data_IF_484115727064
#
_entry.id   IF_484115727064
#
_cell.length_a   1.000
_cell.length_b   1.000
_cell.length_c   1.000
_cell.angle_alpha   90.00
_cell.angle_beta   90.00
_cell.angle_gamma   90.00
#
_symmetry.space_group_name_H-M   'P 1'
#
loop_
_entity.id
_entity.type
_entity.pdbx_description
1 polymer ?
#
# COMPACT_ATOMS: atom_id res chain seq x y z
N UNK A 1 3.60 -32.32 3.56
CA UNK A 1 2.83 -30.82 3.51
C UNK A 1 4.02 -30.03 4.26
N UNK A 2 3.68 -28.59 4.49
CA UNK A 2 4.83 -27.65 5.47
C UNK A 2 4.17 -27.96 6.53
N UNK A 3 5.04 -27.59 8.16
CA UNK A 3 4.48 -27.56 9.54
C UNK A 3 5.03 -26.15 9.87
N UNK A 4 3.69 -26.36 11.06
CA UNK A 4 4.16 -24.49 11.49
C UNK A 4 4.87 -25.12 13.06
N UNK A 5 5.76 -25.23 13.75
CA UNK A 5 6.04 -25.48 14.64
C UNK A 5 6.09 -23.83 15.69
N UNK A 6 4.60 -24.22 16.43
CA UNK A 6 4.41 -23.11 17.58
C UNK A 6 5.37 -22.58 18.49
N UNK A 7 5.41 -23.75 18.85
CA UNK A 7 6.73 -23.74 20.39
C UNK A 7 7.99 -23.04 20.11
N UNK A 8 8.51 -23.34 18.80
CA UNK A 8 9.54 -22.88 18.72
C UNK A 8 9.73 -21.67 17.15
N UNK A 9 8.47 -21.00 17.12
CA UNK A 9 8.24 -20.36 15.88
C UNK A 9 8.71 -20.43 14.83
N UNK A 10 8.70 -21.64 14.56
CA UNK A 10 9.35 -21.91 13.04
C UNK A 10 8.19 -22.71 11.91
N UNK A 11 8.27 -22.09 10.74
CA UNK A 11 7.75 -22.88 9.78
C UNK A 11 8.96 -23.94 8.96
N UNK A 12 8.56 -25.67 8.89
CA UNK A 12 9.42 -25.73 8.42
C UNK A 12 8.78 -26.56 6.67
N UNK A 13 9.31 -26.48 6.02
CA UNK A 13 9.89 -26.86 4.61
C UNK A 13 9.69 -28.10 4.34
N UNK A 14 9.21 -29.04 3.77
CA UNK A 14 10.01 -30.26 3.11
C UNK A 14 10.34 -29.56 2.14
N UNK A 15 11.92 -30.60 2.17
CA UNK A 15 12.80 -30.42 0.76
C UNK A 15 12.76 -32.22 -0.02
N UNK A 16 11.93 -32.85 0.64
CA UNK A 16 12.01 -34.39 0.28
C UNK A 16 12.86 -35.06 0.98
N UNK A 17 12.64 -36.73 1.11
CA UNK A 17 13.55 -37.53 1.55
C UNK A 17 13.61 -37.59 3.19
N UNK A 18 12.49 -36.93 3.75
CA UNK A 18 12.14 -36.44 5.31
C UNK A 18 12.97 -35.43 5.89
N UNK A 19 13.96 -34.70 4.88
CA UNK A 19 14.49 -33.15 5.45
C UNK A 19 13.43 -32.17 5.05
N UNK A 20 13.50 -31.33 5.92
CA UNK A 20 13.15 -29.70 6.56
C UNK A 20 14.03 -28.96 6.41
N UNK A 21 13.33 -27.80 6.18
CA UNK A 21 14.34 -26.66 6.12
C UNK A 21 13.19 -25.46 6.84
N UNK A 22 13.92 -25.18 8.04
CA UNK A 22 13.32 -24.37 8.87
C UNK A 22 13.53 -22.69 8.69
N UNK A 23 12.19 -21.97 8.76
CA UNK A 23 12.05 -20.70 8.67
C UNK A 23 11.93 -20.13 9.97
N UNK A 24 12.71 -19.48 10.76
CA UNK A 24 12.18 -19.06 11.92
C UNK A 24 11.41 -17.74 12.19
N UNK A 25 10.36 -17.57 12.57
CA UNK A 25 9.53 -16.26 12.20
C UNK A 25 9.80 -15.33 13.66
N UNK A 26 9.62 -14.31 13.09
CA UNK A 26 9.27 -13.14 14.15
C UNK A 26 8.38 -12.97 15.05
N UNK A 27 8.18 -12.44 15.83
CA UNK A 27 7.37 -11.96 17.38
C UNK A 27 6.05 -11.73 16.87
N UNK A 28 6.61 -10.44 15.58
CA UNK A 28 5.23 -9.72 15.34
C UNK A 28 4.27 -11.21 14.59
N UNK A 29 4.90 -11.50 13.52
CA UNK A 29 4.37 -12.68 12.73
C UNK A 29 3.33 -13.92 13.52
N UNK A 30 4.34 -14.39 14.26
CA UNK A 30 3.76 -15.31 15.55
C UNK A 30 2.72 -14.85 15.99
N UNK A 31 2.50 -13.65 16.80
CA UNK A 31 1.72 -12.97 17.09
C UNK A 31 -0.15 -13.01 16.59
N UNK A 32 0.71 -12.95 15.26
CA UNK A 32 -0.62 -12.40 14.30
C UNK A 32 -1.56 -14.04 13.66
N UNK A 33 -0.39 -15.08 13.73
CA UNK A 33 -1.30 -15.76 12.87
C UNK A 33 -1.24 -16.74 13.97
N UNK A 34 -0.62 -17.42 15.67
CA UNK A 34 -1.04 -17.91 16.42
C UNK A 34 -2.31 -18.26 16.33
N UNK A 35 -3.37 -17.77 16.12
CA UNK A 35 -4.96 -17.87 16.82
C UNK A 35 -5.75 -18.47 15.47
N UNK A 36 -4.65 -18.37 14.33
CA UNK A 36 -5.28 -18.07 12.89
C UNK A 36 -5.14 -19.59 12.12
N UNK A 37 -6.13 -19.97 11.07
CA UNK A 37 -5.53 -21.42 10.84
C UNK A 37 -4.86 -20.86 9.32
N UNK A 38 -3.43 -21.10 9.19
CA UNK A 38 -2.44 -21.10 8.29
C UNK A 38 -2.89 -21.79 6.99
N UNK A 39 -3.06 -21.26 5.64
CA UNK A 39 -3.32 -22.86 4.28
C UNK A 39 -1.96 -22.80 3.90
N UNK A 40 -1.34 -21.69 3.45
CA UNK A 40 0.04 -21.76 2.45
C UNK A 40 1.07 -20.98 2.86
N UNK A 41 2.35 -21.31 2.00
CA UNK A 41 3.04 -20.07 2.60
C UNK A 41 3.42 -19.85 0.64
N UNK A 42 4.34 -18.89 0.29
CA UNK A 42 5.68 -18.62 -0.68
C UNK A 42 6.23 -17.95 -0.44
N UNK A 43 7.23 -18.62 -1.06
CA UNK A 43 9.24 -17.98 -0.90
C UNK A 43 9.39 -17.39 -2.15
N UNK A 44 9.51 -15.79 -3.08
CA UNK A 44 10.05 -15.29 -3.71
C UNK A 44 11.78 -15.84 -3.34
N UNK A 45 12.07 -15.39 -5.26
CA UNK A 45 13.29 -15.41 -5.57
C UNK A 45 14.06 -14.67 -4.66
N UNK A 46 13.61 -13.45 -4.01
CA UNK A 46 14.32 -12.44 -3.14
C UNK A 46 14.38 -12.85 -2.03
N UNK A 47 13.77 -14.06 -1.53
CA UNK A 47 14.20 -14.51 -0.22
C UNK A 47 12.62 -13.66 0.53
N UNK A 48 11.50 -13.73 0.26
CA UNK A 48 10.23 -12.88 0.49
C UNK A 48 9.26 -14.28 0.89
N UNK A 49 8.82 -14.39 2.79
CA UNK A 49 7.99 -15.12 2.76
C UNK A 49 6.84 -14.25 2.73
N UNK A 50 6.08 -15.46 2.20
CA UNK A 50 4.47 -14.92 2.17
C UNK A 50 3.40 -15.72 2.92
N UNK A 51 3.03 -15.95 3.95
CA UNK A 51 2.18 -16.55 4.51
C UNK A 51 0.70 -16.25 4.19
N UNK A 52 -0.49 -17.37 3.63
CA UNK A 52 -1.77 -17.18 3.47
C UNK A 52 -2.35 -17.87 4.88
N UNK A 53 -3.50 -16.93 5.44
CA UNK A 53 -4.04 -17.52 6.75
C UNK A 53 -5.41 -17.05 6.69
N UNK A 54 -6.60 -17.39 6.93
CA UNK A 54 -8.16 -17.18 6.90
C UNK A 54 -8.11 -16.83 8.56
N UNK A 55 -8.58 -15.42 8.69
CA UNK A 55 -9.40 -14.44 9.43
C UNK A 55 -11.28 -14.64 9.43
N UNK A 56 -11.44 -15.27 10.91
CA UNK A 56 -13.10 -14.69 10.90
C UNK A 56 -14.07 -13.62 10.30
N UNK A 57 -14.43 -13.79 9.74
CA UNK A 57 -15.38 -12.83 9.30
C UNK A 57 -15.86 -12.14 10.05
N UNK A 58 -15.42 -10.83 10.78
CA UNK A 58 -16.07 -9.83 11.23
C UNK A 58 -17.46 -9.72 11.01
N UNK A 59 -18.33 -9.88 11.86
CA UNK A 59 -19.70 -9.07 11.78
C UNK A 59 -19.96 -7.51 10.74
N UNK A 60 -20.53 -7.50 9.24
CA UNK A 60 -20.49 -6.25 8.91
C UNK A 60 -21.52 -5.16 9.71
N UNK A 61 -21.30 -4.17 9.60
CA UNK A 61 -21.60 -2.81 10.42
C UNK A 61 -22.74 -2.38 9.32
N UNK A 62 -23.83 -2.46 9.68
CA UNK A 62 -24.95 -1.38 9.20
C UNK A 62 -24.35 0.10 9.04
N UNK A 63 -24.40 0.63 7.45
CA UNK A 63 -24.05 1.76 7.32
C UNK A 63 -25.22 2.37 7.54
N UNK A 64 -25.13 3.92 8.12
CA UNK A 64 -26.75 4.91 8.18
C UNK A 64 -26.39 5.67 7.29
N UNK A 65 -25.21 6.28 6.80
CA UNK A 65 -25.04 7.49 5.96
C UNK A 65 -23.81 6.77 5.07
N UNK A 66 -23.72 7.40 4.24
CA UNK A 66 -22.62 7.37 2.92
C UNK A 66 -21.70 8.87 2.85
N UNK A 67 -20.26 8.51 2.60
CA UNK A 67 -19.77 9.93 2.63
C UNK A 67 -18.71 9.67 0.81
N UNK A 68 -18.85 10.80 0.53
CA UNK A 68 -17.97 10.81 -0.53
C UNK A 68 -16.17 10.47 -0.83
N UNK A 69 -15.67 10.11 -1.52
CA UNK A 69 -13.97 10.05 -1.26
C UNK A 69 -13.61 10.89 -2.36
N UNK A 70 -13.23 11.92 -2.62
CA UNK A 70 -12.49 12.58 -3.21
C UNK A 70 -10.66 12.43 -3.57
N UNK A 71 -10.05 12.09 -4.78
CA UNK A 71 -8.44 12.14 -4.45
C UNK A 71 -7.90 13.01 -5.19
N UNK A 72 -7.07 14.22 -4.83
CA UNK A 72 -6.62 14.89 -5.69
C UNK A 72 -4.93 14.63 -5.36
N UNK A 73 -4.11 15.74 -6.18
CA UNK A 73 -2.85 15.41 -5.79
C UNK A 73 -1.83 15.67 -4.61
N UNK A 74 -2.24 16.59 -3.82
CA UNK A 74 -2.16 17.08 -2.36
C UNK A 74 -2.65 16.23 -1.43
N UNK A 75 -4.08 16.39 -1.18
CA UNK A 75 -4.94 15.48 -0.63
C UNK A 75 -6.03 15.21 -0.56
N UNK A 76 -6.55 14.42 0.37
CA UNK A 76 -8.31 13.37 0.19
C UNK A 76 -8.65 14.11 0.88
N UNK A 77 -10.04 14.24 0.44
CA UNK A 77 -11.25 14.84 0.74
C UNK A 77 -12.44 13.81 1.11
N UNK A 78 -12.74 13.89 2.08
CA UNK A 78 -13.64 13.04 2.58
C UNK A 78 -15.06 13.61 3.21
N UNK A 79 -16.57 13.31 3.04
CA UNK A 79 -17.13 14.04 3.01
C UNK A 79 -18.51 13.73 2.39
N UNK A 80 -19.99 14.51 3.17
CA UNK A 80 -21.06 14.80 2.73
C UNK A 80 -21.42 16.26 2.25
N UNK A 81 -22.71 16.60 2.46
CA UNK A 81 -23.06 17.63 2.26
C UNK A 81 -23.10 18.44 3.26
N UNK A 82 -22.34 18.01 4.91
CA UNK A 82 -23.01 18.62 5.79
C UNK A 82 -21.62 18.90 6.72
N UNK A 83 -20.99 18.02 6.34
CA UNK A 83 -19.49 17.97 6.86
C UNK A 83 -18.20 17.18 5.34
N UNK A 84 -17.57 18.11 5.68
CA UNK A 84 -16.28 17.30 4.42
C UNK A 84 -14.57 18.12 5.53
N UNK A 85 -14.03 16.62 5.27
CA UNK A 85 -12.82 16.64 6.13
C UNK A 85 -11.73 16.50 5.01
N UNK A 86 -10.82 17.56 4.98
CA UNK A 86 -9.38 17.51 3.87
C UNK A 86 -8.33 16.82 4.78
N UNK A 87 -7.59 15.57 4.35
CA UNK A 87 -6.36 15.42 4.69
C UNK A 87 -5.53 15.96 3.66
N UNK A 88 -4.18 16.06 4.69
CA UNK A 88 -3.05 16.69 3.56
C UNK A 88 -2.29 15.67 3.64
N UNK A 89 -1.23 15.56 2.15
CA UNK A 89 -0.32 14.53 1.45
C UNK A 89 0.45 15.59 1.15
N UNK A 90 0.50 16.65 1.51
CA UNK A 90 1.79 17.78 0.86
C UNK A 90 3.28 16.57 0.83
N UNK A 91 3.17 16.10 1.99
CA UNK A 91 4.65 15.10 2.46
C UNK A 91 4.64 13.88 1.60
N UNK A 92 3.71 13.35 0.95
CA UNK A 92 4.01 12.92 -0.13
C UNK A 92 4.66 13.14 -1.63
N UNK A 93 4.43 14.35 -2.11
CA UNK A 93 5.01 15.02 -2.87
C UNK A 93 6.20 15.50 -3.00
N UNK A 94 6.76 16.10 -1.33
CA UNK A 94 7.96 16.28 -1.03
C UNK A 94 8.37 15.11 -1.32
N UNK A 95 8.46 13.87 -0.66
CA UNK A 95 9.06 12.65 -0.76
C UNK A 95 9.63 12.65 -2.61
N UNK A 96 8.50 12.37 -3.39
CA UNK A 96 8.56 12.66 -5.07
C UNK A 96 9.48 13.32 -5.38
N UNK A 97 9.28 14.47 -5.09
CA UNK A 97 10.17 15.81 -5.63
C UNK A 97 11.58 15.70 -5.12
N UNK A 98 12.10 15.09 -3.50
CA UNK A 98 13.54 14.93 -3.47
C UNK A 98 13.88 13.61 -4.21
N UNK A 99 13.15 12.58 -4.55
CA UNK A 99 13.67 11.66 -5.19
C UNK A 99 13.82 11.94 -6.83
N UNK A 100 13.01 12.59 -7.47
CA UNK A 100 13.24 13.33 -8.21
C UNK A 100 14.80 14.38 -8.63
N UNK A 101 15.30 14.75 -7.46
CA UNK A 101 16.58 15.64 -7.32
C UNK A 101 17.18 14.59 -7.11
N UNK A 102 17.57 13.64 -6.63
CA UNK A 102 18.38 12.97 -6.58
C UNK A 102 18.69 11.77 -7.92
N UNK A 103 17.88 12.01 -8.68
CA UNK A 103 17.69 11.40 -10.22
C UNK A 103 18.31 12.60 -10.51
N UNK A 104 17.76 13.40 -10.94
CA UNK A 104 18.52 14.50 -11.19
C UNK A 104 20.22 14.72 -11.00
N UNK A 105 21.07 14.42 -9.95
CA UNK A 105 22.10 14.29 -9.47
C UNK A 105 22.46 13.47 -10.08
N UNK A 106 22.07 11.76 -10.76
CA UNK A 106 23.21 10.73 -11.35
C UNK A 106 22.46 10.99 -12.73
N UNK A 107 22.31 11.94 -13.12
CA UNK A 107 22.01 11.50 -15.40
C UNK A 107 23.32 11.44 -15.49
N UNK A 108 24.10 12.15 -15.25
CA UNK A 108 25.28 12.21 -16.35
C UNK A 108 26.13 10.34 -16.08
N UNK A 109 25.64 9.81 -15.01
CA UNK A 109 26.35 8.83 -14.67
C UNK A 109 26.06 7.77 -15.63
N UNK A 110 26.78 6.70 -15.55
CA UNK A 110 26.87 5.21 -16.28
C UNK A 110 24.89 4.71 -16.38
N UNK A 111 24.82 4.04 -17.45
CA UNK A 111 23.55 3.17 -17.13
C UNK A 111 23.65 2.25 -15.99
N UNK A 112 24.82 1.60 -16.04
CA UNK A 112 24.04 1.02 -14.36
C UNK A 112 24.09 1.42 -13.12
N UNK A 113 24.78 2.51 -12.98
CA UNK A 113 25.11 3.56 -11.80
C UNK A 113 23.34 3.61 -11.84
N UNK A 114 22.79 4.87 -12.61
CA UNK A 114 21.81 4.99 -12.50
C UNK A 114 20.67 3.95 -12.56
N UNK A 115 20.78 3.05 -13.27
CA UNK A 115 20.01 1.72 -12.79
C UNK A 115 19.79 0.74 -11.23
N UNK A 116 20.62 0.96 -10.82
CA UNK A 116 20.88 0.51 -9.28
C UNK A 116 20.21 1.83 -8.44
N UNK A 117 20.53 2.58 -8.81
CA UNK A 117 20.00 4.42 -8.01
C UNK A 117 18.57 5.17 -8.01
N UNK A 118 18.00 3.93 -9.18
CA UNK A 118 16.55 4.64 -9.66
C UNK A 118 15.59 2.79 -8.51
N UNK A 119 16.55 1.78 -8.79
CA UNK A 119 15.54 0.54 -7.87
C UNK A 119 15.80 1.26 -6.62
N UNK A 120 17.24 1.34 -6.06
CA UNK A 120 16.88 2.20 -4.40
C UNK A 120 16.00 3.13 -3.82
N UNK A 121 16.54 4.53 -4.59
CA UNK A 121 15.20 5.12 -4.12
C UNK A 121 14.14 5.18 -4.70
N UNK A 122 13.58 4.72 -5.70
CA UNK A 122 12.13 4.34 -6.58
C UNK A 122 11.51 3.28 -5.14
N UNK A 123 12.12 2.16 -4.65
CA UNK A 123 11.82 1.14 -3.96
C UNK A 123 11.87 2.15 -2.12
N UNK A 124 12.79 3.10 -1.94
CA UNK A 124 12.12 4.18 -0.58
C UNK A 124 11.44 4.73 -0.60
N UNK A 125 11.19 5.60 -2.23
CA UNK A 125 10.22 6.75 -1.92
C UNK A 125 8.63 5.87 -2.11
N UNK A 126 8.39 4.45 -2.43
CA UNK A 126 7.22 3.73 -3.00
C UNK A 126 6.68 3.40 -1.14
N UNK A 127 7.87 2.73 -0.62
CA UNK A 127 7.63 2.51 0.95
C UNK A 127 7.09 3.54 1.59
N UNK A 128 8.12 4.77 1.51
CA UNK A 128 7.59 6.19 2.54
C UNK A 128 6.09 6.49 2.25
N UNK A 129 6.07 6.44 0.97
CA UNK A 129 4.43 7.07 0.72
C UNK A 129 3.96 6.03 0.85
N UNK A 130 3.59 4.86 0.58
CA UNK A 130 2.68 3.54 1.01
C UNK A 130 2.88 3.91 2.93
N UNK A 131 3.88 4.25 3.42
CA UNK A 131 3.42 4.30 4.80
C UNK A 131 2.79 5.42 5.60
N UNK A 132 2.66 6.64 4.57
CA UNK A 132 1.70 7.59 4.67
C UNK A 132 0.19 7.06 4.91
N UNK A 133 0.53 6.56 3.34
CA UNK A 133 -1.15 6.09 2.63
C UNK A 133 -1.88 5.43 4.20
N UNK A 134 -1.08 4.38 4.39
CA UNK A 134 -1.36 3.13 5.53
C UNK A 134 -2.05 4.07 6.67
N UNK A 135 -1.40 4.93 7.11
CA UNK A 135 -1.30 5.84 8.63
C UNK A 135 -3.15 6.40 8.04
N UNK A 136 -2.94 7.05 6.54
CA UNK A 136 -4.42 8.26 6.12
C UNK A 136 -5.59 7.16 6.19
N UNK A 137 -5.51 6.03 5.05
CA UNK A 137 -6.30 5.37 5.27
C UNK A 137 -6.91 4.51 6.54
N UNK A 138 -6.26 3.94 7.27
CA UNK A 138 -6.74 3.61 8.71
C UNK A 138 -7.26 4.72 9.24
N UNK A 139 -6.71 5.57 9.77
CA UNK A 139 -8.00 6.93 10.18
C UNK A 139 -9.08 6.72 9.22
N UNK A 140 -9.11 7.10 8.26
CA UNK A 140 -10.32 7.49 7.46
C UNK A 140 -11.46 5.80 8.02
N UNK A 141 -10.99 4.68 7.63
CA UNK A 141 -11.80 3.59 8.28
C UNK A 141 -11.92 3.81 9.26
N UNK A 142 -11.35 4.11 10.58
CA UNK A 142 -11.77 4.18 11.74
C UNK A 142 -12.85 5.15 12.24
N UNK A 143 -12.67 6.42 11.68
CA UNK A 143 -13.78 7.59 11.50
C UNK A 143 -15.61 7.00 10.73
N UNK A 144 -14.85 6.29 9.52
CA UNK A 144 -16.30 5.58 9.05
C UNK A 144 -16.81 4.89 10.45
N UNK A 145 -15.96 3.75 10.73
CA UNK A 145 -16.50 3.06 11.58
C UNK A 145 -17.51 3.43 12.54
N UNK A 146 -16.73 4.42 13.15
CA UNK A 146 -17.08 4.57 14.41
C UNK A 146 -18.60 5.76 14.06
N UNK A 147 -18.87 6.09 13.15
CA UNK A 147 -19.76 6.78 12.52
C UNK A 147 -20.99 6.12 11.81
N UNK A 148 -20.43 5.46 11.72
CA UNK A 148 -21.22 3.97 10.59
C UNK A 148 -21.78 4.33 9.24
N UNK A 149 -20.38 4.81 8.97
CA UNK A 149 -20.57 5.36 7.90
C UNK A 149 -19.91 4.43 6.29
N UNK A 150 -20.98 4.38 5.52
CA UNK A 150 -20.25 3.59 4.09
C UNK A 150 -19.36 4.55 3.45
N UNK A 151 -18.66 4.29 2.54
CA UNK A 151 -17.99 5.14 1.59
C UNK A 151 -17.95 4.84 0.48
N UNK A 152 -18.06 5.61 -0.25
CA UNK A 152 -17.94 6.42 -1.94
C UNK A 152 -16.99 6.55 -2.88
N UNK A 153 -16.46 6.16 -3.74
CA UNK A 153 -14.98 6.17 -4.30
C UNK A 153 -15.59 7.06 -5.92
N UNK A 154 -15.12 7.97 -6.32
CA UNK A 154 -14.84 8.84 -7.97
C UNK A 154 -14.26 7.53 -8.72
N UNK A 155 -14.75 7.18 -9.77
CA UNK A 155 -14.50 7.04 -10.74
C UNK A 155 -13.71 7.21 -11.33
N UNK A 156 -12.60 7.21 -11.59
CA UNK A 156 -11.04 7.78 -12.14
C UNK A 156 -10.79 6.54 -13.10
N UNK A 157 -11.85 6.79 -14.19
CA UNK A 157 -11.59 6.21 -15.38
C UNK A 157 -11.17 7.13 -16.31
N UNK A 158 -9.85 6.81 -17.44
CA UNK A 158 -9.57 7.48 -18.52
C UNK A 158 -8.46 8.36 -17.86
N UNK A 159 -8.87 8.92 -16.40
CA UNK A 159 -7.69 10.10 -15.51
C UNK A 159 -6.59 10.06 -16.55
N UNK A 160 -5.71 9.02 -17.07
CA UNK A 160 -4.27 9.29 -17.45
C UNK A 160 -4.20 10.08 -18.81
N UNK A 161 -5.17 10.03 -19.40
CA UNK A 161 -5.72 10.59 -21.05
C UNK A 161 -5.45 12.30 -20.86
N UNK A 162 -6.03 12.83 -19.49
CA UNK A 162 -6.18 14.32 -19.16
C UNK A 162 -4.57 14.92 -19.34
N UNK A 163 -3.90 13.87 -18.98
CA UNK A 163 -2.21 14.29 -18.49
C UNK A 163 -1.09 13.58 -19.39
N UNK A 164 -1.64 13.08 -20.84
CA UNK A 164 -0.49 12.71 -21.56
C UNK A 164 -0.32 13.94 -22.83
N UNK A 165 0.95 13.46 -23.09
CA UNK A 165 1.93 14.10 -24.01
C UNK A 165 0.73 14.96 -25.00
N UNK A 166 0.94 16.47 -25.34
CA UNK A 166 -0.20 16.78 -26.15
C UNK A 166 -1.05 17.51 -26.06
N UNK A 167 -1.89 17.25 -24.48
CA UNK A 167 -2.58 17.86 -23.92
C UNK A 167 -2.87 18.99 -23.38
N UNK A 168 -1.65 20.20 -23.64
CA UNK A 168 -1.23 21.17 -23.24
C UNK A 168 -1.03 21.48 -21.45
N UNK A 169 -0.44 20.10 -20.96
CA UNK A 169 -0.08 20.11 -19.76
C UNK A 169 1.51 19.98 -19.87
N UNK A 170 1.96 20.54 -18.83
CA UNK A 170 3.64 21.00 -18.69
C UNK A 170 4.01 19.41 -18.09
N UNK A 171 5.46 19.20 -18.79
CA UNK A 171 6.14 18.12 -18.41
C UNK A 171 5.96 17.86 -16.63
N UNK A 172 6.58 18.61 -15.86
CA UNK A 172 6.63 18.67 -14.58
C UNK A 172 4.76 18.01 -13.79
N UNK A 173 3.85 18.54 -14.10
CA UNK A 173 2.58 17.95 -13.31
C UNK A 173 1.97 16.49 -14.07
N UNK A 174 2.73 16.84 -15.57
CA UNK A 174 2.60 14.97 -15.94
C UNK A 174 2.97 13.97 -14.75
N UNK A 175 4.78 14.47 -14.64
CA UNK A 175 5.44 13.79 -13.84
C UNK A 175 4.57 13.56 -12.53
N UNK A 176 4.41 14.40 -12.09
CA UNK A 176 3.31 14.32 -10.46
C UNK A 176 2.13 13.67 -10.85
N UNK A 177 1.43 13.58 -11.52
CA UNK A 177 0.38 13.24 -11.77
C UNK A 177 0.63 11.29 -12.22
N UNK A 178 1.76 11.20 -13.20
CA UNK A 178 2.01 9.79 -13.21
C UNK A 178 2.72 9.17 -11.84
N UNK A 179 3.73 10.26 -10.81
CA UNK A 179 4.03 9.27 -9.59
C UNK A 179 2.82 9.27 -8.34
N UNK A 180 1.65 9.97 -8.58
CA UNK A 180 0.56 9.55 -7.36
C UNK A 180 -0.23 8.29 -7.77
N UNK A 181 -0.30 8.15 -6.30
CA UNK A 181 -0.62 6.38 -6.28
C UNK A 181 -2.18 6.88 -5.77
N UNK A 182 -3.14 7.52 -6.59
CA UNK A 182 -4.65 7.40 -6.47
C UNK A 182 -5.54 5.45 -6.53
N UNK A 183 -4.66 5.21 -7.22
CA UNK A 183 -5.22 3.42 -6.92
C UNK A 183 -4.58 2.94 -5.83
N UNK A 184 -3.55 2.97 -5.46
CA UNK A 184 -3.11 2.53 -4.03
C UNK A 184 -4.09 2.98 -2.73
N UNK A 185 -4.02 4.35 -2.59
CA UNK A 185 -5.20 5.03 -1.12
C UNK A 185 -6.57 4.35 -1.27
N UNK A 186 -7.24 3.93 -2.47
CA UNK A 186 -8.20 3.61 -2.93
C UNK A 186 -8.25 1.94 -2.32
N UNK A 187 -7.26 1.26 -2.87
CA UNK A 187 -6.93 -0.07 -2.67
C UNK A 187 -6.97 -0.47 -0.98
N UNK A 188 -5.97 0.64 -0.67
CA UNK A 188 -5.93 0.40 1.67
C UNK A 188 -6.81 0.78 1.88
N UNK A 189 -7.87 1.79 1.70
CA UNK A 189 -9.16 2.13 2.03
C UNK A 189 -10.25 0.72 2.12
N UNK A 190 -10.50 0.55 0.80
CA UNK A 190 -11.07 -0.85 0.80
C UNK A 190 -10.85 -2.09 1.18
N UNK A 191 -9.56 -2.71 1.21
CA UNK A 191 -9.06 -3.72 2.39
C UNK A 191 -9.74 -3.97 4.04
N UNK A 192 -9.15 -2.49 4.41
CA UNK A 192 -9.55 -2.11 5.68
C UNK A 192 -11.10 -2.08 5.67
N UNK A 193 -11.74 -1.42 5.17
CA UNK A 193 -13.39 -1.60 5.27
C UNK A 193 -13.75 -2.68 5.37
N UNK A 194 -13.13 -3.56 4.62
CA UNK A 194 -13.76 -5.06 4.52
C UNK A 194 -13.43 -5.58 5.88
#
# INVERSE_FOLDING_TARGET
>A
GFKVDWNYGVIKIPLGGKRYFDIKLNNFVLRKISTLKVHSFSISSLGKLSISYSKPITEQIECTSIVGLDRNLGNVTVGNIDKTIRYDLEKCNEIIDNTKSIYKSFNRNDHRVRKKIYAKYGNRRKNKVNQILHKLSKNIVNELKENKQGIAFEKLTFIRRLYQKGNGQGNNYRAKMNAWSFAEIKRQIKYKAE
#
